data_IF_189992986536
#
_entry.id   IF_189992986536
#
_cell.length_a   1.000
_cell.length_b   1.000
_cell.length_c   1.000
_cell.angle_alpha   90.00
_cell.angle_beta   90.00
_cell.angle_gamma   90.00
#
_symmetry.space_group_name_H-M   'P 1'
#
loop_
_entity.id
_entity.type
_entity.pdbx_description
1 polymer ?
2 non-polymer ?
3 water ?
#
# COMPACT_ATOMS: atom_id res chain seq x y z
N UNK A 11 0.97 14.72 13.24
CA UNK A 11 -0.15 13.77 13.04
C UNK A 11 -0.45 13.65 11.55
N UNK A 12 -0.73 12.44 11.11
CA UNK A 12 -1.18 12.18 9.73
C UNK A 12 -2.44 11.34 9.89
N UNK A 13 -3.51 11.75 9.23
CA UNK A 13 -4.79 11.05 9.32
C UNK A 13 -5.16 10.45 7.98
N UNK A 14 -5.63 9.20 8.01
CA UNK A 14 -6.13 8.50 6.84
C UNK A 14 -7.54 9.02 6.52
N UNK A 15 -7.71 9.65 5.35
CA UNK A 15 -9.01 10.23 5.04
C UNK A 15 -10.11 9.18 4.93
N UNK A 16 -9.74 7.91 4.76
CA UNK A 16 -10.73 6.87 4.50
C UNK A 16 -11.39 6.40 5.79
N UNK A 17 -10.59 6.09 6.81
CA UNK A 17 -11.09 5.62 8.09
C UNK A 17 -10.93 6.62 9.23
N UNK A 18 -10.18 7.70 9.02
CA UNK A 18 -10.01 8.84 9.92
C UNK A 18 -9.14 8.53 11.14
N UNK A 19 -8.53 7.35 11.22
CA UNK A 19 -7.55 7.04 12.25
C UNK A 19 -6.15 7.49 11.83
N UNK A 20 -5.26 7.59 12.80
CA UNK A 20 -3.91 8.07 12.54
C UNK A 20 -3.13 7.07 11.69
N UNK A 21 -2.36 7.58 10.74
CA UNK A 21 -1.40 6.76 9.99
C UNK A 21 -0.08 6.85 10.74
N UNK A 22 0.38 5.73 11.27
CA UNK A 22 1.60 5.64 12.05
C UNK A 22 2.51 4.66 11.32
N UNK A 23 3.38 5.18 10.45
CA UNK A 23 4.28 4.32 9.69
C UNK A 23 5.31 3.66 10.60
N UNK A 24 5.98 4.45 11.44
CA UNK A 24 7.05 3.93 12.30
C UNK A 24 6.44 3.25 13.52
N UNK A 25 5.88 2.07 13.27
CA UNK A 25 5.35 1.27 14.36
C UNK A 25 4.91 -0.11 13.91
N UNK A 26 4.91 -1.07 14.83
CA UNK A 26 4.33 -2.38 14.55
C UNK A 26 2.82 -2.31 14.50
N UNK A 27 2.29 -1.17 14.06
CA UNK A 27 0.87 -0.95 13.97
C UNK A 27 0.36 -1.41 12.61
N UNK A 28 -0.72 -0.80 12.13
CA UNK A 28 -1.26 -1.19 10.83
C UNK A 28 -0.27 -0.85 9.71
N UNK A 29 -0.28 -1.67 8.66
CA UNK A 29 0.54 -1.38 7.48
C UNK A 29 0.09 -0.05 6.87
N UNK A 30 1.03 0.63 6.21
CA UNK A 30 0.76 1.97 5.69
C UNK A 30 1.18 2.09 4.23
N UNK A 31 0.65 3.11 3.55
CA UNK A 31 0.97 3.41 2.17
C UNK A 31 1.18 4.90 2.00
N UNK A 32 2.10 5.26 1.11
CA UNK A 32 2.30 6.65 0.74
C UNK A 32 2.17 6.74 -0.77
N UNK A 33 1.15 7.46 -1.24
CA UNK A 33 0.95 7.53 -2.68
C UNK A 33 1.97 8.46 -3.32
N UNK A 34 2.12 8.34 -4.64
CA UNK A 34 3.12 9.15 -5.33
C UNK A 34 2.83 10.65 -5.20
N UNK A 35 1.58 11.03 -4.90
CA UNK A 35 1.23 12.42 -4.72
C UNK A 35 1.61 12.95 -3.34
N UNK A 36 1.97 12.07 -2.41
CA UNK A 36 2.32 12.44 -1.07
C UNK A 36 1.29 12.05 -0.01
N UNK A 37 0.08 11.65 -0.43
CA UNK A 37 -0.93 11.41 0.58
C UNK A 37 -0.76 10.03 1.18
N UNK A 38 -1.07 9.93 2.47
CA UNK A 38 -0.81 8.72 3.23
C UNK A 38 -2.10 8.07 3.71
N UNK A 39 -2.10 6.74 3.74
CA UNK A 39 -3.25 5.95 4.14
C UNK A 39 -2.77 4.70 4.86
N UNK A 40 -3.70 4.03 5.53
CA UNK A 40 -3.49 2.63 5.85
C UNK A 40 -3.52 1.81 4.57
N UNK A 41 -2.68 0.78 4.51
CA UNK A 41 -2.63 -0.08 3.33
C UNK A 41 -3.97 -0.73 3.03
N UNK A 42 -4.64 -1.28 4.05
CA UNK A 42 -5.90 -1.92 3.71
C UNK A 42 -6.95 -0.91 3.31
N UNK A 43 -6.94 0.29 3.91
CA UNK A 43 -7.85 1.33 3.47
C UNK A 43 -7.66 1.66 2.00
N UNK A 44 -6.42 1.95 1.60
CA UNK A 44 -6.24 2.42 0.22
C UNK A 44 -6.27 1.24 -0.74
N UNK A 45 -5.79 0.07 -0.30
CA UNK A 45 -5.89 -1.11 -1.14
C UNK A 45 -7.33 -1.43 -1.51
N UNK A 46 -8.22 -1.41 -0.52
CA UNK A 46 -9.62 -1.73 -0.79
C UNK A 46 -10.26 -0.69 -1.69
N UNK A 47 -9.84 0.59 -1.55
CA UNK A 47 -10.38 1.64 -2.39
C UNK A 47 -9.97 1.45 -3.84
N UNK A 48 -8.68 1.20 -4.07
CA UNK A 48 -8.22 0.94 -5.44
C UNK A 48 -8.91 -0.29 -6.01
N UNK A 49 -9.12 -1.31 -5.17
CA UNK A 49 -9.75 -2.54 -5.63
C UNK A 49 -11.17 -2.31 -6.13
N UNK A 50 -11.86 -1.34 -5.56
CA UNK A 50 -13.24 -1.09 -5.98
C UNK A 50 -13.29 -0.54 -7.39
N UNK A 51 -12.24 0.17 -7.81
CA UNK A 51 -12.24 0.89 -9.09
C UNK A 51 -11.25 0.36 -10.11
N UNK A 52 -10.24 -0.39 -9.70
CA UNK A 52 -9.23 -0.85 -10.65
C UNK A 52 -8.25 0.22 -11.06
N UNK A 53 -8.23 1.34 -10.36
CA UNK A 53 -7.41 2.50 -10.72
C UNK A 53 -6.71 2.99 -9.46
N UNK A 54 -5.44 3.38 -9.60
CA UNK A 54 -4.67 3.92 -8.47
C UNK A 54 -4.88 5.44 -8.40
N UNK A 55 -6.09 5.82 -8.03
CA UNK A 55 -6.47 7.24 -7.97
C UNK A 55 -6.53 7.68 -6.52
N UNK A 56 -5.77 8.73 -6.19
CA UNK A 56 -5.81 9.25 -4.81
C UNK A 56 -7.19 9.81 -4.51
N UNK A 57 -7.85 9.39 -3.42
CA UNK A 57 -9.16 9.96 -3.10
C UNK A 57 -9.10 11.36 -2.51
N UNK A 58 -7.91 11.82 -2.11
CA UNK A 58 -7.75 13.16 -1.55
C UNK A 58 -7.52 14.20 -2.63
N UNK A 59 -6.69 13.92 -3.63
CA UNK A 59 -6.40 14.92 -4.64
C UNK A 59 -6.78 14.50 -6.04
N UNK A 60 -7.28 13.27 -6.20
CA UNK A 60 -7.80 12.71 -7.44
C UNK A 60 -6.73 12.47 -8.51
N UNK A 61 -5.46 12.62 -8.17
CA UNK A 61 -4.41 12.28 -9.14
C UNK A 61 -4.36 10.77 -9.35
N UNK A 62 -4.06 10.36 -10.59
CA UNK A 62 -4.07 8.94 -10.96
C UNK A 62 -2.64 8.52 -11.27
N UNK A 63 -2.18 7.48 -10.59
CA UNK A 63 -0.88 6.90 -10.82
C UNK A 63 -1.01 5.78 -11.85
N UNK A 64 -0.15 5.78 -12.85
CA UNK A 64 -0.23 4.78 -13.92
C UNK A 64 0.59 3.54 -13.57
N UNK A 65 0.21 2.89 -12.47
CA UNK A 65 0.83 1.67 -12.03
C UNK A 65 0.12 0.45 -12.61
N UNK A 66 0.48 -0.71 -12.08
CA UNK A 66 -0.04 -2.00 -12.55
C UNK A 66 -0.82 -2.61 -11.37
N UNK A 67 -2.08 -2.24 -11.24
CA UNK A 67 -2.90 -2.69 -10.11
C UNK A 67 -3.67 -3.92 -10.57
N UNK A 68 -3.20 -5.09 -10.19
CA UNK A 68 -3.72 -6.36 -10.71
C UNK A 68 -4.49 -7.09 -9.62
N UNK A 69 -5.46 -7.90 -10.04
CA UNK A 69 -6.26 -8.65 -9.07
C UNK A 69 -5.82 -10.10 -8.93
N UNK A 70 -4.83 -10.53 -9.70
CA UNK A 70 -4.42 -11.94 -9.67
C UNK A 70 -2.95 -12.11 -10.03
N UNK B 11 19.15 2.16 1.28
CA UNK B 11 18.08 2.00 0.26
C UNK B 11 17.49 0.60 0.32
N UNK B 12 16.18 0.49 0.23
CA UNK B 12 15.53 -0.83 0.31
C UNK B 12 14.99 -1.17 -1.07
N UNK B 13 15.03 -2.42 -1.44
CA UNK B 13 14.51 -2.89 -2.72
C UNK B 13 13.25 -3.74 -2.53
N UNK B 14 12.34 -3.64 -3.50
CA UNK B 14 11.11 -4.41 -3.49
C UNK B 14 11.42 -5.83 -3.94
N UNK B 15 11.18 -6.81 -3.06
CA UNK B 15 11.45 -8.20 -3.41
C UNK B 15 10.56 -8.73 -4.52
N UNK B 16 9.51 -8.00 -4.88
CA UNK B 16 8.57 -8.49 -5.88
C UNK B 16 9.06 -8.19 -7.28
N UNK B 17 9.47 -6.95 -7.52
CA UNK B 17 9.95 -6.53 -8.82
C UNK B 17 11.45 -6.29 -8.84
N UNK B 18 12.10 -6.37 -7.68
CA UNK B 18 13.55 -6.21 -7.52
C UNK B 18 14.03 -4.80 -7.83
N UNK B 19 13.13 -3.82 -7.86
CA UNK B 19 13.48 -2.42 -8.03
C UNK B 19 13.54 -1.72 -6.68
N UNK B 20 14.27 -0.61 -6.65
CA UNK B 20 14.40 0.14 -5.41
C UNK B 20 13.07 0.78 -5.03
N UNK B 21 12.74 0.70 -3.75
CA UNK B 21 11.61 1.40 -3.17
C UNK B 21 12.12 2.77 -2.70
N UNK B 22 11.55 3.85 -3.23
CA UNK B 22 12.03 5.20 -2.97
C UNK B 22 10.94 5.97 -2.23
N UNK B 23 11.32 6.60 -1.12
CA UNK B 23 10.37 7.31 -0.27
C UNK B 23 10.00 8.69 -0.78
N UNK B 24 10.78 9.26 -1.70
CA UNK B 24 10.46 10.57 -2.24
C UNK B 24 9.12 10.54 -2.96
N UNK B 25 8.58 11.73 -3.21
CA UNK B 25 7.24 11.84 -3.74
C UNK B 25 7.05 11.43 -5.19
N UNK B 26 7.95 11.87 -6.07
CA UNK B 26 7.62 11.99 -7.48
C UNK B 26 7.14 10.73 -8.20
N UNK B 27 7.64 9.56 -7.79
CA UNK B 27 7.69 8.42 -8.70
C UNK B 27 6.58 7.37 -8.50
N UNK B 28 6.83 6.30 -7.75
CA UNK B 28 5.91 5.20 -7.56
C UNK B 28 5.46 5.18 -6.10
N UNK B 29 4.19 4.85 -5.88
CA UNK B 29 3.68 4.76 -4.53
C UNK B 29 4.33 3.59 -3.80
N UNK B 30 4.40 3.71 -2.48
CA UNK B 30 5.11 2.73 -1.67
C UNK B 30 4.23 2.25 -0.53
N UNK B 31 4.62 1.12 0.05
CA UNK B 31 3.93 0.56 1.21
C UNK B 31 4.97 0.04 2.19
N UNK B 32 4.62 0.08 3.47
CA UNK B 32 5.45 -0.46 4.53
C UNK B 32 4.59 -1.38 5.37
N UNK B 33 4.91 -2.67 5.37
CA UNK B 33 4.05 -3.60 6.10
C UNK B 33 4.30 -3.47 7.60
N UNK B 34 3.37 -4.02 8.38
CA UNK B 34 3.50 -3.94 9.82
C UNK B 34 4.71 -4.70 10.33
N UNK B 35 5.24 -5.62 9.53
CA UNK B 35 6.46 -6.35 9.85
C UNK B 35 7.72 -5.58 9.51
N UNK B 36 7.60 -4.45 8.81
CA UNK B 36 8.73 -3.62 8.46
C UNK B 36 9.19 -3.73 7.03
N UNK B 37 8.79 -4.77 6.31
CA UNK B 37 9.22 -4.92 4.93
C UNK B 37 8.49 -3.96 4.03
N UNK B 38 9.20 -3.47 3.00
CA UNK B 38 8.69 -2.42 2.15
C UNK B 38 8.62 -2.87 0.70
N UNK B 39 7.68 -2.28 -0.01
CA UNK B 39 7.32 -2.68 -1.36
C UNK B 39 6.79 -1.47 -2.10
N UNK B 40 6.76 -1.57 -3.42
CA UNK B 40 5.91 -0.65 -4.17
C UNK B 40 4.46 -1.00 -3.93
N UNK B 41 3.60 0.02 -3.93
CA UNK B 41 2.19 -0.21 -3.63
C UNK B 41 1.55 -1.19 -4.62
N UNK B 42 1.78 -1.02 -5.92
CA UNK B 42 1.08 -1.91 -6.86
C UNK B 42 1.63 -3.33 -6.79
N UNK B 43 2.92 -3.49 -6.49
CA UNK B 43 3.47 -4.83 -6.32
C UNK B 43 2.79 -5.57 -5.17
N UNK B 44 2.83 -5.00 -3.97
CA UNK B 44 2.31 -5.72 -2.81
C UNK B 44 0.79 -5.82 -2.87
N UNK B 45 0.12 -4.80 -3.41
CA UNK B 45 -1.34 -4.86 -3.52
C UNK B 45 -1.77 -5.97 -4.46
N UNK B 46 -1.07 -6.12 -5.58
CA UNK B 46 -1.40 -7.23 -6.48
C UNK B 46 -1.10 -8.57 -5.83
N UNK B 47 -0.06 -8.63 -4.99
CA UNK B 47 0.27 -9.88 -4.31
C UNK B 47 -0.79 -10.25 -3.29
N UNK B 48 -1.23 -9.27 -2.48
CA UNK B 48 -2.34 -9.50 -1.57
C UNK B 48 -3.60 -9.94 -2.33
N UNK B 49 -3.89 -9.30 -3.47
CA UNK B 49 -5.09 -9.65 -4.23
C UNK B 49 -5.05 -11.09 -4.72
N UNK B 50 -3.88 -11.57 -5.13
CA UNK B 50 -3.79 -12.94 -5.63
C UNK B 50 -4.09 -13.94 -4.53
N UNK B 51 -3.70 -13.62 -3.29
CA UNK B 51 -3.86 -14.54 -2.18
C UNK B 51 -5.12 -14.30 -1.37
N UNK B 52 -5.63 -13.06 -1.36
CA UNK B 52 -6.77 -12.71 -0.56
C UNK B 52 -6.47 -12.43 0.90
N UNK B 53 -5.20 -12.44 1.30
CA UNK B 53 -4.80 -12.10 2.66
C UNK B 53 -3.56 -11.23 2.59
N UNK B 54 -3.33 -10.49 3.67
CA UNK B 54 -2.20 -9.55 3.74
C UNK B 54 -0.95 -10.27 4.25
N UNK B 55 -0.48 -11.24 3.46
CA UNK B 55 0.71 -11.99 3.82
C UNK B 55 1.96 -11.32 3.24
N UNK B 56 2.95 -11.10 4.08
CA UNK B 56 4.20 -10.55 3.57
C UNK B 56 4.95 -11.61 2.78
N UNK B 57 5.32 -11.34 1.52
CA UNK B 57 6.06 -12.34 0.74
C UNK B 57 7.46 -12.60 1.26
N UNK B 58 7.98 -11.79 2.17
CA UNK B 58 9.34 -11.96 2.65
C UNK B 58 9.39 -12.85 3.89
N UNK B 59 8.68 -12.45 4.94
CA UNK B 59 8.67 -13.16 6.22
C UNK B 59 7.42 -14.00 6.43
N UNK B 60 6.50 -14.01 5.46
CA UNK B 60 5.30 -14.83 5.46
C UNK B 60 4.35 -14.54 6.62
N UNK B 61 4.64 -13.49 7.40
CA UNK B 61 3.71 -13.04 8.42
C UNK B 61 2.43 -12.52 7.77
N UNK B 62 1.29 -12.81 8.39
CA UNK B 62 0.00 -12.40 7.87
C UNK B 62 -0.60 -11.38 8.82
N UNK B 63 -0.83 -10.17 8.32
CA UNK B 63 -1.45 -9.11 9.09
C UNK B 63 -2.96 -9.23 9.03
N UNK B 64 -3.60 -9.13 10.20
CA UNK B 64 -5.06 -9.31 10.30
C UNK B 64 -5.80 -8.00 10.07
N UNK B 65 -5.59 -7.43 8.88
CA UNK B 65 -6.26 -6.23 8.46
C UNK B 65 -7.59 -6.54 7.80
N UNK B 66 -8.10 -5.55 7.06
CA UNK B 66 -9.38 -5.66 6.39
C UNK B 66 -9.16 -5.42 4.90
N UNK B 67 -8.59 -6.43 4.23
CA UNK B 67 -8.28 -6.33 2.81
C UNK B 67 -9.52 -6.72 2.01
N UNK B 68 -10.16 -5.73 1.39
CA UNK B 68 -11.41 -5.94 0.69
C UNK B 68 -11.19 -5.76 -0.80
N UNK B 69 -12.03 -6.43 -1.59
CA UNK B 69 -11.94 -6.27 -3.04
C UNK B 69 -12.88 -5.18 -3.57
N UNK B 70 -13.82 -4.70 -2.77
CA UNK B 70 -14.76 -3.68 -3.24
C UNK B 70 -15.34 -2.90 -2.08
X LIG C 1 -7.38 4.15 7.16
X LIG D 1 -3.19 12.63 -3.35
X LIG E 1 8.02 -3.61 -6.67
X LIG F 1 7.99 -9.13 6.10
#
# INVERSE_FOLDING_TARGET
>A
MSHHHHHHSMDVSCSICLDAVVAAGGERSTARLQCGHEFHLDCIGSAFNAKGVMQCPNCRKIEKGNWLYAN
>B
MSHHHHHHSMDVSCSICLDAVVAAGGERSTARLQCGHEFHLDCIGSAFNAKGVMQCPNCRKIEKGNWLYAN
>C hetero
1 ZN ZN
>D hetero
1 ZN ZN
>E hetero
1 ZN ZN
>F hetero
1 ZN ZN
#
